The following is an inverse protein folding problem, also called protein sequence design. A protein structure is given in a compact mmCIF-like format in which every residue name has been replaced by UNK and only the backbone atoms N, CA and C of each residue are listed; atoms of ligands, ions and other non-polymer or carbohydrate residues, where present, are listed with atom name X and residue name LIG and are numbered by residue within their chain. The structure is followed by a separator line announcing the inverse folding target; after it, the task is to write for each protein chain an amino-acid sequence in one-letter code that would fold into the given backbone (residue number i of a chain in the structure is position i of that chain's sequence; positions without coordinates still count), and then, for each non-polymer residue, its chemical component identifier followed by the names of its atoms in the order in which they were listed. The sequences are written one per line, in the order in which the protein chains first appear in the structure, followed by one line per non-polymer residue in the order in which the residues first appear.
data_IF_194626755794
#
_entry.id   IF_194626755794
#
_cell.length_a   1.000
_cell.length_b   1.000
_cell.length_c   1.000
_cell.angle_alpha   90.00
_cell.angle_beta   90.00
_cell.angle_gamma   90.00
#
_symmetry.space_group_name_H-M   'P 1'
#
loop_
_entity.id
_entity.type
_entity.pdbx_description
1 polymer ?
#
# COMPACT_ATOMS: atom_id res chain seq x y z
N UNK A 1 11.55 3.67 35.05
CA UNK A 1 12.23 3.72 34.05
C UNK A 1 13.11 1.75 34.47
N UNK A 2 12.76 1.18 33.56
CA UNK A 2 13.12 -0.75 33.82
C UNK A 2 14.43 -0.92 32.89
N UNK A 3 15.76 -0.74 33.28
CA UNK A 3 16.46 -0.90 32.00
C UNK A 3 16.14 -2.77 31.46
N UNK A 4 16.13 -3.15 30.55
CA UNK A 4 15.96 -4.79 29.69
C UNK A 4 17.43 -5.10 29.31
N UNK A 5 17.43 -6.48 30.84
CA UNK A 5 18.48 -6.81 30.43
C UNK A 5 18.73 -8.01 29.82
N UNK A 6 19.76 -7.55 28.37
CA UNK A 6 19.93 -8.71 27.24
C UNK A 6 20.33 -9.50 27.58
N UNK A 7 19.95 -10.71 27.14
CA UNK A 7 19.95 -12.32 27.82
C UNK A 7 21.61 -12.68 26.84
N UNK A 8 22.60 -13.17 27.75
CA UNK A 8 23.72 -12.77 27.47
C UNK A 8 23.97 -14.47 26.99
N UNK A 9 23.23 -15.38 26.76
CA UNK A 9 23.12 -16.64 26.25
C UNK A 9 22.68 -16.31 24.53
N UNK A 10 22.15 -15.47 24.28
CA UNK A 10 21.43 -15.08 23.02
C UNK A 10 22.71 -14.46 22.46
N UNK A 11 23.07 -13.33 23.21
CA UNK A 11 24.24 -12.46 23.17
C UNK A 11 25.52 -13.59 22.30
N UNK A 12 26.10 -14.97 23.24
CA UNK A 12 27.18 -15.67 22.75
C UNK A 12 26.47 -16.39 21.75
N UNK A 13 25.23 -16.63 21.16
CA UNK A 13 24.95 -17.44 20.15
C UNK A 13 25.08 -16.63 19.04
N UNK A 14 25.15 -15.36 19.07
CA UNK A 14 25.37 -13.98 17.84
C UNK A 14 26.87 -14.28 17.67
N UNK A 15 27.49 -14.24 18.74
CA UNK A 15 29.07 -14.03 18.43
C UNK A 15 29.43 -15.45 17.41
N UNK A 16 29.09 -16.46 17.72
CA UNK A 16 29.87 -17.99 17.09
C UNK A 16 29.06 -17.65 15.70
N UNK A 17 27.56 -17.28 15.76
CA UNK A 17 26.86 -17.53 14.11
C UNK A 17 27.94 -16.58 13.19
N UNK A 18 28.03 -15.21 13.44
CA UNK A 18 28.75 -14.14 12.99
C UNK A 18 30.21 -14.46 12.42
N UNK A 19 30.71 -14.85 13.64
CA UNK A 19 32.27 -15.65 13.51
C UNK A 19 31.91 -16.57 12.20
N UNK A 20 31.39 -17.84 12.44
CA UNK A 20 30.76 -18.49 11.48
C UNK A 20 30.62 -18.01 9.71
N UNK A 21 29.73 -17.13 9.78
CA UNK A 21 29.60 -16.37 8.00
C UNK A 21 31.04 -16.27 8.17
N UNK A 22 31.64 -15.34 8.82
CA UNK A 22 33.01 -14.52 8.66
C UNK A 22 33.76 -15.32 7.82
N UNK A 23 34.13 -16.69 8.68
CA UNK A 23 34.82 -18.01 8.07
C UNK A 23 34.87 -18.24 6.92
N UNK A 24 33.13 -18.52 6.83
CA UNK A 24 33.05 -19.29 5.55
C UNK A 24 33.03 -18.24 3.92
N UNK A 25 32.69 -17.02 4.39
CA UNK A 25 33.18 -15.54 3.37
C UNK A 25 34.55 -15.62 3.08
N UNK A 26 35.61 -15.71 4.18
CA UNK A 26 37.03 -15.84 4.13
C UNK A 26 37.21 -17.04 3.34
N UNK A 27 36.82 -18.12 3.59
CA UNK A 27 37.33 -19.62 3.05
C UNK A 27 36.82 -19.67 1.09
N UNK A 28 35.59 -18.83 1.31
CA UNK A 28 35.31 -18.76 -0.48
C UNK A 28 35.56 -17.39 -1.43
N UNK A 29 37.12 -17.16 -0.50
CA UNK A 29 37.61 -16.06 -1.16
C UNK A 29 36.89 -14.47 -1.41
N UNK A 30 35.53 -14.16 -0.86
CA UNK A 30 34.64 -12.85 -0.65
C UNK A 30 33.98 -12.94 -1.70
N UNK A 31 33.90 -13.78 -3.11
CA UNK A 31 33.37 -13.22 -4.13
C UNK A 31 32.17 -13.34 -4.42
N UNK A 32 31.56 -12.29 -5.27
CA UNK A 32 29.91 -12.21 -5.31
C UNK A 32 29.53 -13.49 -6.28
N UNK A 33 29.95 -14.88 -6.69
CA UNK A 33 29.50 -15.87 -7.37
C UNK A 33 29.11 -16.80 -6.03
N UNK A 34 30.22 -16.64 -4.94
CA UNK A 34 30.04 -17.64 -3.46
C UNK A 34 28.58 -16.99 -2.93
N UNK A 35 27.87 -16.16 -3.26
CA UNK A 35 26.55 -15.47 -2.81
C UNK A 35 26.05 -16.08 -3.47
N UNK A 36 25.65 -16.80 -4.73
CA UNK A 36 24.73 -17.39 -5.28
C UNK A 36 24.24 -18.68 -5.41
N UNK A 37 24.84 -19.31 -4.00
CA UNK A 37 25.26 -20.67 -3.67
C UNK A 37 24.46 -20.78 -1.63
N UNK A 38 24.41 -19.49 -1.67
CA UNK A 38 23.50 -19.25 -0.80
C UNK A 38 21.96 -19.33 -1.19
N UNK A 39 21.13 -20.38 0.06
CA UNK A 39 19.66 -20.51 0.05
C UNK A 39 19.34 -18.85 0.15
N UNK A 40 18.83 -18.09 -0.44
CA UNK A 40 18.24 -16.81 0.13
C UNK A 40 16.86 -16.77 0.93
N UNK A 41 16.92 -18.06 0.86
CA UNK A 41 15.62 -17.83 2.64
C UNK A 41 16.66 -18.28 3.67
N UNK A 42 17.20 -19.11 3.74
CA UNK A 42 17.78 -19.40 4.96
C UNK A 42 19.01 -18.01 5.46
N UNK A 43 19.65 -17.09 4.40
CA UNK A 43 19.80 -15.66 4.77
C UNK A 43 18.66 -14.95 5.71
N UNK A 44 18.45 -14.96 5.13
CA UNK A 44 16.59 -14.13 5.29
C UNK A 44 16.18 -14.41 6.51
N UNK A 45 15.81 -15.96 6.55
CA UNK A 45 15.63 -16.40 7.98
C UNK A 45 16.65 -16.17 9.28
N UNK A 46 17.79 -16.36 8.69
CA UNK A 46 18.76 -15.84 9.96
C UNK A 46 18.64 -14.99 10.11
N UNK A 47 18.57 -13.50 9.21
CA UNK A 47 18.56 -12.40 9.18
C UNK A 47 17.17 -11.99 10.03
N UNK A 48 15.98 -12.86 9.94
CA UNK A 48 14.94 -12.82 10.79
C UNK A 48 14.70 -12.97 11.79
N UNK A 49 15.79 -13.72 12.03
CA UNK A 49 16.03 -14.49 13.51
C UNK A 49 16.93 -13.41 14.43
N UNK A 50 17.85 -12.81 13.51
CA UNK A 50 19.00 -11.55 14.16
C UNK A 50 18.21 -10.54 14.80
N UNK A 51 16.38 -10.30 13.96
CA UNK A 51 15.74 -9.21 14.21
C UNK A 51 14.31 -9.86 14.70
N UNK A 52 14.43 -10.58 16.10
CA UNK A 52 13.42 -10.97 16.34
C UNK A 52 13.82 -10.08 18.12
N UNK A 53 14.05 -9.10 18.15
CA UNK A 53 13.64 -7.82 18.57
C UNK A 53 12.96 -6.66 17.85
N UNK A 54 13.09 -6.54 16.18
CA UNK A 54 12.24 -5.49 15.58
C UNK A 54 11.90 -6.08 14.15
N UNK A 55 10.93 -7.83 14.51
CA UNK A 55 10.50 -8.12 13.10
C UNK A 55 9.86 -7.23 12.13
N UNK A 56 9.04 -6.39 12.46
CA UNK A 56 8.27 -5.46 11.71
C UNK A 56 8.62 -4.62 10.77
N UNK A 57 10.31 -4.59 10.96
CA UNK A 57 10.97 -3.47 10.20
C UNK A 57 11.87 -4.04 9.18
N UNK A 58 11.60 -5.00 9.06
CA UNK A 58 12.67 -5.85 7.97
C UNK A 58 11.95 -7.16 6.73
N UNK A 59 10.77 -7.44 7.38
CA UNK A 59 10.03 -7.27 5.64
C UNK A 59 10.85 -6.58 4.69
N UNK A 60 11.50 -7.05 3.93
CA UNK A 60 11.83 -6.47 2.66
C UNK A 60 10.30 -5.72 2.24
N UNK A 61 10.40 -4.73 2.59
CA UNK A 61 9.13 -3.20 2.77
C UNK A 61 9.10 -2.83 1.04
N UNK A 62 7.76 -4.06 0.70
CA UNK A 62 7.94 -3.53 -0.70
C UNK A 62 7.31 -2.63 -1.08
N UNK A 63 6.82 -2.23 0.32
CA UNK A 63 6.17 -0.40 0.59
C UNK A 63 6.84 0.34 1.17
N UNK A 64 7.22 1.48 0.69
CA UNK A 64 8.06 2.79 1.00
C UNK A 64 6.46 3.45 2.04
N UNK A 65 6.52 4.06 3.27
CA UNK A 65 5.71 5.00 3.40
C UNK A 65 6.00 6.55 2.74
N UNK A 66 5.07 6.83 2.12
CA UNK A 66 4.64 8.28 1.20
C UNK A 66 3.87 9.38 2.80
N UNK A 67 3.10 8.97 3.04
CA UNK A 67 2.55 9.47 4.24
C UNK A 67 1.77 8.69 5.12
N UNK A 68 2.42 8.59 6.64
CA UNK A 68 2.39 8.22 7.76
C UNK A 68 0.99 8.49 8.52
N UNK A 69 -0.30 9.65 8.00
CA UNK A 69 -1.31 10.15 8.04
C UNK A 69 -1.85 11.24 7.65
N UNK A 70 -2.85 10.79 7.01
CA UNK A 70 -4.01 11.22 6.26
C UNK A 70 -4.83 11.34 6.93
N UNK A 71 -5.38 12.49 7.70
CA UNK A 71 -6.88 12.40 8.17
C UNK A 71 -8.28 12.43 7.31
N UNK A 72 -9.13 11.66 6.95
CA UNK A 72 -9.90 11.87 6.47
C UNK A 72 -11.30 12.17 7.43
N UNK A 73 -12.15 13.23 6.52
CA UNK A 73 -13.56 13.35 6.95
C UNK A 73 -14.31 14.58 6.48
N UNK A 74 -15.48 13.35 5.56
CA UNK A 74 -16.42 14.11 4.81
C UNK A 74 -17.87 14.24 5.54
N UNK A 75 -18.38 15.16 5.57
CA UNK A 75 -20.00 15.09 5.80
C UNK A 75 -20.47 14.11 4.37
N UNK A 76 -22.16 13.52 4.85
CA UNK A 76 -22.46 12.93 3.86
C UNK A 76 -23.19 13.37 3.04
N UNK A 77 -22.49 12.75 1.49
CA UNK A 77 -23.27 13.48 0.21
C UNK A 77 -23.57 12.16 -0.79
N UNK A 78 -24.22 12.83 -1.91
CA UNK A 78 -24.47 12.33 -3.17
C UNK A 78 -24.03 11.87 -3.83
N UNK A 79 -24.11 10.23 -3.87
CA UNK A 79 -22.91 9.54 -5.12
C UNK A 79 -22.97 10.15 -6.56
N UNK A 80 -23.65 11.39 -6.52
CA UNK A 80 -24.18 11.75 -7.83
C UNK A 80 -23.20 12.76 -8.07
N UNK A 81 -22.68 13.45 -6.87
CA UNK A 81 -21.20 14.27 -7.16
C UNK A 81 -19.82 14.10 -7.93
N UNK A 82 -19.90 12.88 -7.82
CA UNK A 82 -19.04 11.75 -8.89
C UNK A 82 -19.15 12.62 -10.66
N UNK A 83 -20.85 12.68 -11.07
CA UNK A 83 -20.77 12.44 -12.15
C UNK A 83 -20.90 14.41 -12.86
N UNK A 84 -20.96 15.30 -11.22
CA UNK A 84 -21.39 16.51 -11.97
C UNK A 84 -19.88 17.38 -12.38
N UNK A 85 -20.39 18.45 -13.06
CA UNK A 85 -19.30 19.19 -13.54
C UNK A 85 -18.49 20.09 -12.31
N UNK A 86 -18.44 19.58 -11.23
CA UNK A 86 -17.99 20.42 -10.34
C UNK A 86 -16.38 20.40 -9.96
N UNK A 87 -16.01 21.21 -9.52
CA UNK A 87 -14.41 21.04 -8.94
C UNK A 87 -14.08 20.09 -7.76
N UNK A 88 -13.68 18.94 -7.74
CA UNK A 88 -12.63 18.25 -8.97
C UNK A 88 -13.67 17.72 -9.95
N UNK A 89 -12.87 17.60 -11.28
CA UNK A 89 -13.43 17.17 -12.63
C UNK A 89 -12.76 15.76 -12.13
N UNK A 90 -13.95 14.83 -12.24
CA UNK A 90 -14.06 13.47 -12.63
C UNK A 90 -13.74 12.57 -14.24
N UNK A 91 -13.65 11.70 -14.42
CA UNK A 91 -13.76 10.80 -15.70
C UNK A 91 -13.97 9.47 -14.42
N UNK A 92 -15.33 9.04 -15.05
CA UNK A 92 -15.43 7.47 -14.45
C UNK A 92 -15.68 6.40 -15.32
N UNK A 93 -14.66 5.74 -14.97
CA UNK A 93 -14.74 4.60 -16.21
C UNK A 93 -15.66 3.47 -15.96
N UNK A 94 -16.11 3.00 -17.32
CA UNK A 94 -17.36 2.11 -16.78
C UNK A 94 -17.29 1.21 -15.87
N UNK A 95 -15.97 0.27 -15.63
CA UNK A 95 -15.80 -0.55 -14.08
C UNK A 95 -15.87 0.11 -13.09
N UNK A 96 -15.48 1.07 -13.03
CA UNK A 96 -16.02 2.31 -11.82
C UNK A 96 -17.19 2.14 -12.11
N UNK A 97 -18.14 2.59 -12.70
CA UNK A 97 -18.92 3.20 -12.34
C UNK A 97 -20.23 1.94 -12.02
N UNK A 98 -19.71 0.71 -12.69
CA UNK A 98 -20.95 -0.90 -12.55
C UNK A 98 -20.68 -1.16 -11.62
N UNK A 99 -19.28 -1.75 -10.89
CA UNK A 99 -18.65 -2.20 -9.76
C UNK A 99 -18.42 -1.32 -8.07
N UNK A 100 -18.41 -0.15 -8.43
CA UNK A 100 -17.86 0.51 -7.83
C UNK A 100 -19.81 1.54 -7.38
N UNK A 101 -19.94 2.74 -8.16
CA UNK A 101 -21.20 3.86 -7.82
C UNK A 101 -22.28 3.30 -7.93
N UNK A 102 -22.76 2.42 -8.94
CA UNK A 102 -23.80 1.49 -9.07
C UNK A 102 -24.31 1.04 -7.70
N UNK A 103 -23.41 0.33 -6.91
CA UNK A 103 -23.61 -0.40 -5.97
C UNK A 103 -23.30 0.35 -4.52
N UNK A 104 -22.75 1.80 -4.89
CA UNK A 104 -22.90 2.49 -3.35
C UNK A 104 -23.85 2.70 -3.01
N UNK A 105 -24.11 3.80 -1.53
CA UNK A 105 -25.03 4.12 -1.46
C UNK A 105 -25.65 5.44 -2.42
N UNK A 106 -26.39 5.47 -2.29
CA UNK A 106 -27.34 7.19 -3.07
C UNK A 106 -27.21 8.09 -2.45
N UNK A 107 -26.63 8.05 -0.90
CA UNK A 107 -26.34 8.67 -0.08
C UNK A 107 -25.40 8.28 0.76
N UNK A 108 -23.83 8.71 0.74
CA UNK A 108 -22.21 7.89 0.76
C UNK A 108 -22.70 8.74 2.52
N UNK A 109 -22.37 7.98 3.30
CA UNK A 109 -22.54 8.99 4.73
C UNK A 109 -21.38 9.27 5.41
N UNK A 110 -21.90 10.18 6.41
CA UNK A 110 -20.18 11.00 7.00
C UNK A 110 -19.17 9.96 7.20
N UNK A 111 -18.01 10.21 6.52
CA UNK A 111 -16.71 9.20 7.34
C UNK A 111 -15.97 10.03 7.77
N UNK A 112 -15.25 9.05 9.04
CA UNK A 112 -13.81 9.45 9.74
C UNK A 112 -13.31 8.72 9.99
N UNK A 113 -11.70 8.62 9.50
CA UNK A 113 -11.07 8.08 9.93
C UNK A 113 -9.27 8.44 9.53
N UNK A 114 -8.41 7.75 9.56
CA UNK A 114 -7.24 7.95 9.33
C UNK A 114 -6.98 7.30 8.16
N UNK A 115 -5.96 7.31 6.95
CA UNK A 115 -5.37 6.57 5.98
C UNK A 115 -3.85 6.88 5.95
N UNK A 116 -3.28 5.80 5.19
CA UNK A 116 -1.59 5.91 5.36
C UNK A 116 -1.49 5.96 3.42
N UNK A 117 -0.22 6.44 3.23
CA UNK A 117 -0.40 6.18 1.47
C UNK A 117 1.37 5.39 1.58
N UNK A 118 0.98 4.63 0.93
CA UNK A 118 2.48 3.17 0.83
C UNK A 118 2.67 3.21 -0.57
N UNK A 119 3.85 3.43 -0.54
CA UNK A 119 4.73 3.34 -2.46
C UNK A 119 4.89 2.33 -2.39
N UNK A 120 4.51 1.35 -3.49
CA UNK A 120 4.89 -0.06 -4.30
C UNK A 120 7.07 0.69 -4.55
N UNK A 121 7.61 -0.13 -4.13
CA UNK A 121 8.99 -0.38 -4.77
C UNK A 121 9.18 -1.25 -5.85
N UNK A 122 8.55 -2.05 -5.88
CA UNK A 122 8.90 -2.91 -7.55
C UNK A 122 7.25 -3.14 -7.84
N UNK A 123 7.01 -3.91 -8.74
CA UNK A 123 6.10 -3.85 -10.13
C UNK A 123 5.42 -5.22 -8.63
N UNK A 124 3.70 -5.39 -8.52
CA UNK A 124 3.46 -6.13 -7.38
C UNK A 124 2.15 -6.56 -8.00
N UNK A 125 1.48 -7.55 -7.74
CA UNK A 125 -0.10 -8.19 -8.49
C UNK A 125 -0.64 -8.05 -7.03
N UNK A 126 -2.55 -7.40 -7.01
CA UNK A 126 -3.48 -7.37 -6.00
C UNK A 126 -2.79 -8.21 -5.22
N UNK A 127 -2.69 -9.67 -5.10
CA UNK A 127 -2.57 -10.72 -3.98
C UNK A 127 -1.47 -10.15 -3.35
N UNK A 128 0.18 -9.98 -4.10
CA UNK A 128 1.10 -9.75 -3.20
C UNK A 128 1.05 -8.38 -2.48
N UNK A 129 0.16 -7.58 -2.78
CA UNK A 129 -0.06 -6.01 -2.32
C UNK A 129 -0.77 -6.45 -0.83
N UNK A 130 -2.09 -7.09 -0.85
CA UNK A 130 -2.72 -7.92 -0.36
C UNK A 130 -2.20 -8.58 0.75
N UNK A 131 -1.43 -9.58 0.54
CA UNK A 131 -0.54 -10.38 1.67
C UNK A 131 0.37 -9.19 2.49
N UNK A 132 0.68 -8.39 1.86
CA UNK A 132 1.68 -6.95 2.64
C UNK A 132 0.96 -6.02 3.61
N UNK A 133 -0.27 -5.46 2.90
CA UNK A 133 -1.06 -4.87 3.87
C UNK A 133 -2.02 -5.28 4.84
N UNK A 134 -2.30 -6.53 4.16
CA UNK A 134 -3.22 -7.40 5.23
C UNK A 134 -4.67 -6.92 4.71
N UNK A 135 -5.89 -7.95 5.10
CA UNK A 135 -7.13 -7.88 4.99
C UNK A 135 -8.28 -6.89 5.52
N UNK A 136 -7.37 -6.60 6.47
CA UNK A 136 -8.17 -5.44 7.28
C UNK A 136 -7.80 -3.91 6.88
N UNK A 137 -6.95 -3.93 5.82
CA UNK A 137 -6.91 -2.50 4.57
C UNK A 137 -8.09 -2.49 3.51
N UNK A 138 -8.92 -3.83 3.83
CA UNK A 138 -9.89 -3.77 2.64
C UNK A 138 -11.35 -2.50 3.27
N UNK A 139 -11.57 -1.63 1.81
CA UNK A 139 -12.51 -0.78 2.40
C UNK A 139 -14.06 -1.20 1.88
N UNK A 140 -15.01 -0.79 2.65
CA UNK A 140 -16.34 -0.65 1.85
C UNK A 140 -16.29 0.08 0.47
N UNK A 141 -17.38 -0.11 -0.07
CA UNK A 141 -17.75 0.93 -1.15
C UNK A 141 -17.58 2.72 -0.54
N UNK A 142 -18.49 2.64 0.19
CA UNK A 142 -18.58 3.79 0.84
C UNK A 142 -17.54 4.82 1.05
N UNK A 143 -17.03 3.77 2.06
CA UNK A 143 -15.24 4.47 2.32
C UNK A 143 -14.92 4.60 1.70
N UNK A 144 -14.27 3.85 0.21
CA UNK A 144 -13.50 4.26 -0.69
C UNK A 144 -14.04 5.39 -1.38
N UNK A 145 -15.48 5.35 -1.72
CA UNK A 145 -15.88 6.67 -2.43
C UNK A 145 -15.62 8.16 -1.26
N UNK A 146 -16.02 7.84 -0.18
CA UNK A 146 -15.43 9.42 0.66
C UNK A 146 -14.02 9.91 0.96
N UNK A 147 -13.28 8.28 0.73
CA UNK A 147 -11.74 8.60 0.87
C UNK A 147 -11.61 9.29 -0.84
N UNK A 148 -11.98 8.83 -2.01
CA UNK A 148 -11.33 9.46 -3.46
C UNK A 148 -12.22 10.74 -2.85
N UNK A 149 -13.37 11.11 -2.85
CA UNK A 149 -13.88 12.46 -2.59
C UNK A 149 -12.79 13.52 -1.79
N UNK A 150 -12.18 12.76 -0.39
CA UNK A 150 -12.29 13.75 0.18
C UNK A 150 -10.60 14.63 -0.21
N UNK A 151 -9.62 13.59 -0.56
CA UNK A 151 -8.04 13.61 -0.78
C UNK A 151 -8.31 14.23 -2.64
N UNK A 152 -9.46 14.21 -3.36
CA UNK A 152 -9.38 14.93 -4.60
C UNK A 152 -10.01 16.29 -4.31
N UNK A 153 -11.13 16.39 -3.64
CA UNK A 153 -11.09 17.84 -3.12
C UNK A 153 -10.13 18.61 -2.43
N UNK A 154 -9.28 17.86 -2.24
CA UNK A 154 -8.02 18.59 -1.23
C UNK A 154 -6.62 19.16 -2.25
N UNK A 155 -7.18 18.71 -3.85
CA UNK A 155 -6.32 18.45 -4.61
C UNK A 155 -6.92 18.56 -6.12
N UNK A 156 -8.10 19.99 -6.41
CA UNK A 156 -9.21 20.11 -7.24
C UNK A 156 -8.14 19.58 -8.65
N UNK A 157 -7.23 20.34 -8.89
CA UNK A 157 -6.87 20.79 -9.84
C UNK A 157 -5.41 19.75 -10.18
N UNK A 158 -5.57 18.84 -9.42
CA UNK A 158 -4.16 17.74 -9.24
C UNK A 158 -2.79 18.19 -9.40
N UNK A 159 -2.97 19.41 -8.11
CA UNK A 159 -1.96 20.29 -7.29
C UNK A 159 -1.63 19.04 -6.57
N UNK A 160 -0.31 19.29 -5.83
CA UNK A 160 0.57 18.54 -5.04
C UNK A 160 -0.08 18.23 -3.74
N UNK A 161 -0.41 17.74 -3.41
CA UNK A 161 -1.01 16.67 -1.89
C UNK A 161 -1.28 15.29 -1.53
N UNK A 162 -1.71 15.20 -0.87
CA UNK A 162 -2.06 13.67 -0.33
C UNK A 162 -1.90 12.26 -1.35
N UNK A 163 -2.62 12.63 -2.41
CA UNK A 163 -2.42 11.58 -3.48
C UNK A 163 -1.25 12.10 -4.65
N UNK A 164 -0.97 11.00 -5.16
CA UNK A 164 0.02 11.16 -6.25
C UNK A 164 -0.43 11.86 -7.26
N UNK A 165 0.29 12.75 -8.47
CA UNK A 165 -0.51 13.11 -8.98
C UNK A 165 0.13 13.14 -9.92
N UNK A 166 1.23 12.10 -10.35
CA UNK A 166 2.25 12.36 -11.48
C UNK A 166 1.91 11.37 -12.18
N UNK A 167 0.21 10.96 -12.75
CA UNK A 167 -0.17 10.13 -14.18
C UNK A 167 -0.37 8.46 -13.46
N UNK A 168 0.48 8.29 -12.22
CA UNK A 168 -0.12 7.29 -11.22
C UNK A 168 -0.92 6.65 -10.49
N UNK A 169 -1.26 5.46 -10.56
CA UNK A 169 -2.46 5.08 -9.49
C UNK A 169 -2.11 5.29 -8.55
N UNK A 170 -3.29 6.01 -6.90
CA UNK A 170 -3.85 5.69 -5.79
C UNK A 170 -4.76 4.65 -5.68
N UNK A 171 -4.58 3.28 -5.57
CA UNK A 171 -5.17 2.50 -5.01
C UNK A 171 -5.39 2.17 -3.80
N UNK A 172 -6.71 1.73 -3.81
CA UNK A 172 -7.46 1.28 -2.62
C UNK A 172 -8.35 -0.13 -3.02
N UNK A 173 -7.86 -1.50 -1.75
CA UNK A 173 -9.04 -2.55 -2.26
C UNK A 173 -10.27 -2.04 -2.16
N UNK A 174 -11.34 -2.75 -2.18
CA UNK A 174 -12.59 -2.41 -2.46
C UNK A 174 -13.01 -3.82 -2.29
N UNK A 175 -14.24 -4.22 -1.21
CA UNK A 175 -14.78 -5.69 -0.68
C UNK A 175 -16.18 -4.86 -1.56
N UNK A 176 -16.88 -5.99 -2.58
CA UNK A 176 -18.01 -5.50 -3.59
C UNK A 176 -18.89 -6.49 -2.77
N UNK A 177 -18.98 -7.58 -2.07
CA UNK A 177 -19.17 -8.85 -1.33
C UNK A 177 -18.85 -9.43 -0.41
N UNK A 178 -19.12 -10.53 -0.21
CA UNK A 178 -18.61 -11.37 1.14
C UNK A 178 -17.40 -12.12 0.41
N UNK A 179 -16.98 -12.55 -0.72
CA UNK A 179 -15.92 -13.00 -1.33
C UNK A 179 -15.29 -12.50 -2.68
N UNK A 180 -15.69 -10.72 -2.95
CA UNK A 180 -15.18 -10.07 -4.21
C UNK A 180 -14.61 -9.03 -3.94
N UNK A 181 -13.71 -9.32 -4.32
CA UNK A 181 -12.54 -7.71 -3.80
C UNK A 181 -11.68 -7.09 -5.12
N UNK A 182 -11.63 -5.77 -5.34
CA UNK A 182 -11.29 -5.53 -6.69
C UNK A 182 -10.12 -4.02 -5.83
N UNK A 183 -9.14 -4.18 -6.64
CA UNK A 183 -8.80 -2.91 -6.96
C UNK A 183 -9.19 -1.54 -7.48
N UNK A 184 -9.68 -0.20 -6.39
CA UNK A 184 -10.13 0.31 -7.11
C UNK A 184 -9.41 1.64 -7.02
N UNK A 185 -9.08 2.96 -8.01
CA UNK A 185 -7.89 3.13 -8.10
C UNK A 185 -8.39 5.00 -8.56
N UNK A 186 -8.03 5.95 -8.28
CA UNK A 186 -8.08 7.28 -8.58
C UNK A 186 -6.62 7.86 -9.15
N UNK A 187 -6.06 8.26 -10.01
CA UNK A 187 -5.30 9.04 -11.45
C UNK A 187 -4.89 9.96 -11.70
N UNK A 188 -4.46 11.10 -11.26
CA UNK A 188 -4.57 12.32 -12.18
C UNK A 188 -4.00 12.19 -13.51
N UNK A 189 -4.96 12.74 -14.40
CA UNK A 189 -4.54 13.03 -15.88
C UNK A 189 -4.45 14.38 -16.69
N UNK A 190 -3.30 14.86 -16.74
CA UNK A 190 -2.57 16.09 -17.19
C UNK A 190 -3.32 16.55 -18.88
N UNK A 191 -3.54 15.46 -19.25
CA UNK A 191 -4.47 16.29 -20.62
C UNK A 191 -5.50 17.24 -20.30
N UNK A 192 -6.60 16.27 -19.52
CA UNK A 192 -7.95 16.52 -19.19
C UNK A 192 -8.33 17.51 -18.31
N UNK A 193 -7.18 17.19 -17.33
CA UNK A 193 -7.58 18.44 -15.82
C UNK A 193 -7.96 17.48 -15.21
N UNK A 194 -8.54 16.68 -15.26
CA UNK A 194 -9.64 15.38 -14.42
C UNK A 194 -8.73 14.21 -13.74
N UNK A 195 -9.47 13.91 -12.96
CA UNK A 195 -9.03 12.64 -11.41
C UNK A 195 -9.86 11.65 -12.35
N UNK A 196 -9.48 10.65 -12.63
CA UNK A 196 -9.56 9.42 -13.46
C UNK A 196 -10.25 7.89 -11.75
N UNK A 197 -11.23 7.69 -11.95
CA UNK A 197 -11.72 6.58 -11.32
C UNK A 197 -11.99 5.62 -11.57
N UNK A 198 -11.12 4.42 -11.16
CA UNK A 198 -11.22 2.89 -12.49
C UNK A 198 -11.14 2.26 -11.24
N UNK A 199 -11.96 1.15 -11.38
CA UNK A 199 -11.64 -0.13 -11.09
C UNK A 199 -10.95 -1.21 -11.73
N UNK A 200 -10.30 -2.56 -11.94
CA UNK A 200 -10.21 -3.60 -12.36
C UNK A 200 -10.09 -4.75 -11.57
N UNK A 201 -10.24 -6.03 -12.56
CA UNK A 201 -10.28 -7.41 -11.97
C UNK A 201 -9.25 -7.79 -10.76
N UNK A 202 -9.16 -8.26 -9.75
CA UNK A 202 -8.15 -8.56 -8.57
C UNK A 202 -7.09 -9.55 -9.71
N UNK A 203 -5.94 -9.12 -9.52
CA UNK A 203 -4.66 -10.06 -10.24
C UNK A 203 -4.52 -10.41 -11.84
N UNK A 204 -5.39 -9.05 -12.39
CA UNK A 204 -5.90 -8.67 -14.10
C UNK A 204 -4.11 -8.72 -14.39
N UNK A 205 -3.60 -7.71 -13.37
CA UNK A 205 -2.24 -7.08 -13.95
C UNK A 205 -1.36 -6.38 -12.68
N UNK A 206 0.20 -6.52 -12.99
CA UNK A 206 0.99 -5.71 -12.07
C UNK A 206 1.05 -4.28 -11.95
N UNK A 207 0.89 -3.86 -10.42
CA UNK A 207 1.42 -2.40 -10.56
C UNK A 207 2.08 -1.86 -10.55
N UNK A 208 2.94 -1.12 -10.86
CA UNK A 208 4.39 -0.80 -11.44
C UNK A 208 4.94 0.06 -9.66
N UNK A 209 6.19 0.17 -9.42
CA UNK A 209 7.25 0.25 -8.39
C UNK A 209 6.68 2.10 -8.19
N UNK A 210 5.77 3.00 -8.49
CA UNK A 210 5.88 3.88 -8.47
C UNK A 210 4.19 4.05 -7.82
N UNK A 211 3.41 3.48 -8.20
CA UNK A 211 1.62 3.22 -7.57
C UNK A 211 1.65 3.50 -6.20
N UNK A 212 0.77 4.40 -5.92
CA UNK A 212 0.73 3.91 -4.33
C UNK A 212 -0.85 3.49 -4.08
N UNK A 213 -0.46 2.82 -2.60
CA UNK A 213 -1.73 2.05 -1.75
C UNK A 213 -2.30 2.96 -0.82
N UNK A 214 -3.37 3.07 -0.57
CA UNK A 214 -3.85 3.53 1.07
C UNK A 214 -4.45 2.88 1.16
N UNK A 215 -4.03 2.60 2.82
CA UNK A 215 -3.94 1.58 3.79
C UNK A 215 -4.54 2.34 4.88
N UNK A 216 -5.47 1.56 5.56
CA UNK A 216 -5.70 2.72 7.54
C UNK A 216 -4.45 3.04 7.73
N UNK A 217 -4.24 3.93 8.55
CA UNK A 217 -3.44 4.68 9.39
C UNK A 217 -4.22 4.21 10.89
#
# INVERSE_FOLDING_TARGET
MAKKSVDMAVFQNWINTISNLLTAIKKLGGTADAFKNFNKQEVIDAVAELLVGKTDDLKLKFLMVIKESISITTSAFSKSLFTTSTNPKYYIWENFQKWILNKASDFIPEFKGTVKSLKLTKSMKDSEILAEIGESNIFSIDEACAIFKALTERQPNGEAGDLINNGYANIIYVRLDEKTVVPARVRWNFDNREWRLIARSFDDYSWFAVHSVLVRG
#
